data_IF_479364428020
#
_entry.id   IF_479364428020
#
_cell.length_a   1.000
_cell.length_b   1.000
_cell.length_c   1.000
_cell.angle_alpha   90.00
_cell.angle_beta   90.00
_cell.angle_gamma   90.00
#
_symmetry.space_group_name_H-M   'P 1'
#
loop_
_entity.id
_entity.type
_entity.pdbx_description
1 polymer ?
#
# COMPACT_ATOMS: atom_id res chain seq x y z
N UNK A 1 18.72 -61.97 2.40
CA UNK A 1 19.58 -62.30 1.53
C UNK A 1 19.17 -63.57 1.23
N UNK A 2 18.77 -63.37 -0.52
CA UNK A 2 19.29 -64.15 -1.80
C UNK A 2 17.82 -63.53 -2.47
N UNK A 3 18.81 -62.63 -3.84
CA UNK A 3 18.36 -62.38 -4.61
C UNK A 3 18.13 -63.34 -5.65
N UNK A 4 17.07 -62.99 -7.00
CA UNK A 4 17.24 -63.26 -8.41
C UNK A 4 16.75 -62.38 -9.24
N UNK A 5 16.73 -61.87 -10.08
CA UNK A 5 15.92 -61.42 -11.23
C UNK A 5 15.61 -62.60 -12.23
N UNK A 6 14.83 -62.61 -12.86
CA UNK A 6 14.38 -63.09 -14.18
C UNK A 6 13.12 -62.08 -15.05
N UNK A 7 13.49 -61.92 -16.25
CA UNK A 7 13.79 -60.90 -17.56
C UNK A 7 12.58 -60.98 -18.21
N UNK A 8 11.86 -60.14 -18.28
CA UNK A 8 10.93 -59.40 -19.50
C UNK A 8 9.80 -60.20 -20.62
N UNK A 9 9.21 -59.94 -21.73
CA UNK A 9 9.44 -58.60 -22.04
C UNK A 9 8.01 -57.99 -22.12
N UNK A 10 7.70 -56.93 -22.46
CA UNK A 10 6.91 -56.20 -23.71
C UNK A 10 5.16 -56.64 -24.36
N UNK A 11 4.39 -56.10 -23.94
CA UNK A 11 3.11 -55.97 -24.48
C UNK A 11 2.81 -54.56 -24.65
N UNK A 12 2.27 -53.91 -25.95
CA UNK A 12 1.80 -53.22 -26.32
C UNK A 12 0.15 -52.91 -26.21
N UNK A 13 -0.42 -52.13 -25.55
CA UNK A 13 -1.55 -51.79 -25.65
C UNK A 13 -2.18 -50.71 -24.43
N UNK A 14 -2.31 -49.36 -24.53
CA UNK A 14 -2.85 -48.40 -24.80
C UNK A 14 -3.00 -46.88 -24.74
N UNK A 15 -3.68 -46.66 -26.35
CA UNK A 15 -3.63 -45.30 -26.30
C UNK A 15 -5.11 -44.90 -25.37
N UNK A 16 -4.58 -44.14 -24.19
CA UNK A 16 -5.57 -43.51 -23.10
C UNK A 16 -4.61 -41.94 -22.50
N UNK A 17 -4.25 -41.10 -22.98
CA UNK A 17 -3.17 -40.23 -23.10
C UNK A 17 -4.13 -39.11 -24.08
N UNK A 18 -5.07 -38.89 -23.58
CA UNK A 18 -6.03 -37.25 -24.56
C UNK A 18 -6.62 -36.80 -23.65
N UNK A 19 -6.92 -35.92 -22.81
CA UNK A 19 -5.86 -34.96 -22.24
C UNK A 19 -5.99 -34.25 -21.01
N UNK A 20 -4.97 -34.86 -20.16
CA UNK A 20 -4.87 -34.37 -18.55
C UNK A 20 -3.90 -32.75 -18.29
N UNK A 21 -3.50 -33.06 -19.88
CA UNK A 21 -2.81 -31.85 -20.21
C UNK A 21 -3.13 -30.26 -20.26
N UNK A 22 -4.89 -30.19 -20.88
CA UNK A 22 -5.14 -29.16 -20.41
C UNK A 22 -6.96 -28.79 -19.65
N UNK A 23 -5.97 -29.18 -18.37
CA UNK A 23 -6.94 -28.86 -17.26
C UNK A 23 -6.00 -28.17 -15.81
N UNK A 24 -4.55 -28.04 -16.52
CA UNK A 24 -3.69 -27.17 -15.70
C UNK A 24 -3.70 -25.69 -15.99
N UNK A 25 -4.67 -25.09 -17.12
CA UNK A 25 -4.90 -23.76 -17.26
C UNK A 25 -6.10 -23.47 -16.39
N UNK A 26 -5.42 -21.94 -15.36
CA UNK A 26 -6.37 -20.97 -15.02
C UNK A 26 -6.89 -21.63 -13.42
N UNK A 27 -5.90 -21.19 -12.58
CA UNK A 27 -5.66 -20.28 -11.10
C UNK A 27 -4.61 -19.63 -11.01
N UNK A 28 -4.27 -18.48 -12.18
CA UNK A 28 -3.47 -17.40 -11.17
C UNK A 28 -4.12 -16.41 -10.37
N UNK A 29 -4.28 -16.78 -9.65
CA UNK A 29 -4.82 -16.28 -8.50
C UNK A 29 -4.39 -14.76 -8.63
N UNK A 30 -4.99 -13.91 -9.58
CA UNK A 30 -4.50 -12.70 -9.38
C UNK A 30 -4.56 -11.83 -8.44
N UNK A 31 -3.79 -11.51 -7.67
CA UNK A 31 -3.80 -10.78 -6.54
C UNK A 31 -4.69 -9.55 -6.68
N UNK A 32 -5.68 -9.03 -6.64
CA UNK A 32 -6.25 -7.39 -6.76
C UNK A 32 -5.57 -6.77 -5.93
N UNK A 33 -4.29 -5.83 -6.37
CA UNK A 33 -4.10 -5.10 -5.22
C UNK A 33 -5.04 -4.12 -4.87
N UNK A 34 -5.54 -3.73 -4.08
CA UNK A 34 -6.71 -2.54 -3.76
C UNK A 34 -5.48 -1.18 -4.05
N UNK A 35 -6.40 -0.55 -5.01
CA UNK A 35 -5.58 0.56 -4.85
C UNK A 35 -6.56 1.57 -4.68
N UNK A 36 -5.71 2.77 -3.89
CA UNK A 36 -6.69 3.79 -3.82
C UNK A 36 -5.56 5.54 -4.11
N UNK A 37 -6.22 6.54 -4.11
CA UNK A 37 -5.49 7.42 -5.27
C UNK A 37 -5.16 8.65 -3.84
N UNK A 38 -3.95 9.48 -4.01
CA UNK A 38 -4.00 10.97 -3.06
C UNK A 38 -3.66 11.71 -4.38
N UNK A 39 -4.91 12.58 -4.04
CA UNK A 39 -4.90 13.99 -4.53
C UNK A 39 -4.09 14.79 -4.17
N UNK A 40 -3.04 15.65 -4.90
CA UNK A 40 -2.30 16.51 -4.68
C UNK A 40 -2.62 18.00 -5.32
N UNK A 41 -3.21 18.73 -3.95
CA UNK A 41 -4.13 20.05 -3.83
C UNK A 41 -2.74 21.12 -4.12
N UNK A 42 -1.76 20.66 -3.46
CA UNK A 42 -0.26 21.97 -3.57
C UNK A 42 0.57 21.37 -2.86
N UNK A 43 1.87 21.41 -3.47
CA UNK A 43 2.35 22.49 -5.01
C UNK A 43 1.45 21.54 -6.09
N UNK A 44 0.72 23.41 -6.64
CA UNK A 44 -0.42 22.86 -8.08
C UNK A 44 0.43 21.54 -8.95
N UNK A 45 0.14 20.71 -9.72
CA UNK A 45 0.57 20.04 -10.89
C UNK A 45 -0.29 19.68 -11.75
N UNK A 46 -0.03 19.68 -12.42
CA UNK A 46 -0.48 18.97 -14.12
C UNK A 46 -1.27 17.08 -13.87
N UNK A 47 -0.46 16.97 -13.33
CA UNK A 47 -0.70 15.26 -12.74
C UNK A 47 -1.05 15.18 -11.15
N UNK A 48 -2.12 15.55 -10.54
CA UNK A 48 -2.30 15.79 -9.23
C UNK A 48 -2.91 14.29 -8.64
N UNK A 49 -3.31 13.06 -9.22
CA UNK A 49 -3.79 11.70 -8.83
C UNK A 49 -2.71 11.21 -9.08
N UNK A 50 -1.92 10.68 -7.16
CA UNK A 50 -0.74 9.67 -7.35
C UNK A 50 -1.15 8.14 -6.80
N UNK A 51 -0.90 7.22 -7.73
CA UNK A 51 -1.52 6.18 -6.88
C UNK A 51 -0.79 4.97 -6.36
N UNK A 52 -1.51 4.96 -5.04
CA UNK A 52 -1.14 3.80 -3.87
C UNK A 52 -1.54 2.64 -3.86
N UNK A 53 -0.87 1.89 -3.10
CA UNK A 53 -1.84 0.45 -2.75
C UNK A 53 -1.99 0.11 -1.14
N UNK A 54 -3.32 0.05 -0.83
CA UNK A 54 -3.73 -0.37 0.40
C UNK A 54 -2.89 -1.08 1.38
N UNK A 55 -2.94 -1.20 2.46
CA UNK A 55 -2.30 -1.48 3.80
C UNK A 55 -2.85 -2.88 3.92
N UNK A 56 -2.18 -4.17 4.58
CA UNK A 56 -3.21 -4.90 5.59
C UNK A 56 -2.54 -5.02 6.83
N UNK A 57 -2.65 -3.76 6.86
CA UNK A 57 -1.82 -2.92 8.13
C UNK A 57 -2.67 -1.92 8.70
N UNK A 58 -2.89 -1.67 10.33
CA UNK A 58 -3.99 -0.41 9.89
C UNK A 58 -5.98 -0.56 10.46
N UNK A 59 -5.99 0.60 10.29
CA UNK A 59 -7.92 0.49 9.86
C UNK A 59 -8.01 0.66 8.42
N UNK A 60 -9.14 0.47 7.78
CA UNK A 60 -9.89 0.58 6.95
C UNK A 60 -9.90 1.57 6.52
N UNK A 61 -9.65 2.30 4.96
CA UNK A 61 -9.76 3.23 4.09
C UNK A 61 -11.09 3.95 4.04
N UNK A 62 -11.83 4.22 4.99
CA UNK A 62 -13.88 4.36 4.55
C UNK A 62 -13.92 5.65 4.59
N UNK A 63 -12.86 6.46 4.97
CA UNK A 63 -13.33 8.09 4.53
C UNK A 63 -12.36 9.19 4.34
N UNK A 64 -12.49 9.53 3.22
CA UNK A 64 -11.86 10.62 2.84
C UNK A 64 -11.29 11.91 3.59
N UNK A 65 -10.04 11.75 4.09
CA UNK A 65 -9.98 13.20 4.60
C UNK A 65 -9.04 14.52 4.06
N UNK A 66 -9.92 15.76 3.61
CA UNK A 66 -9.61 16.70 2.91
C UNK A 66 -8.82 17.91 3.23
N UNK A 67 -8.32 18.84 2.41
CA UNK A 67 -7.43 19.37 2.87
C UNK A 67 -6.72 19.02 3.43
N UNK A 68 -5.77 18.14 4.04
CA UNK A 68 -4.62 17.67 5.25
C UNK A 68 -3.83 17.77 4.66
N UNK A 69 -2.90 17.72 5.37
CA UNK A 69 -1.00 17.99 5.04
C UNK A 69 -0.82 16.59 5.19
N UNK A 70 -0.29 16.57 4.17
CA UNK A 70 0.88 15.17 3.93
C UNK A 70 2.80 15.92 4.69
N UNK A 71 3.00 15.29 5.01
CA UNK A 71 4.24 15.89 6.30
C UNK A 71 5.38 14.74 6.13
N UNK A 72 6.45 15.25 5.43
CA UNK A 72 7.58 14.06 5.70
C UNK A 72 7.96 14.36 7.30
N UNK A 73 8.49 12.78 7.78
CA UNK A 73 8.84 12.42 8.88
C UNK A 73 10.00 12.77 9.34
N UNK A 74 10.80 13.68 10.52
CA UNK A 74 11.71 13.54 11.10
C UNK A 74 11.89 12.58 12.07
N UNK A 75 12.82 11.64 11.55
CA UNK A 75 13.70 11.24 11.19
C UNK A 75 12.91 10.78 10.02
N UNK A 76 13.27 10.70 8.23
CA UNK A 76 12.30 10.15 7.37
C UNK A 76 11.84 8.86 7.46
N UNK A 77 12.70 8.26 8.40
CA UNK A 77 12.83 6.47 8.50
C UNK A 77 11.50 6.14 9.40
N UNK A 78 11.29 7.05 10.23
CA UNK A 78 10.40 6.98 11.30
C UNK A 78 10.84 5.67 12.55
N UNK A 79 11.47 5.18 12.60
CA UNK A 79 12.15 3.85 13.33
C UNK A 79 12.41 4.75 14.89
N UNK A 80 12.31 5.64 14.90
CA UNK A 80 12.34 5.90 16.56
C UNK A 80 11.09 7.44 16.29
N UNK A 81 10.96 7.63 17.96
CA UNK A 81 9.99 8.35 18.20
C UNK A 81 10.07 9.89 16.83
N UNK A 82 9.13 10.77 16.18
CA UNK A 82 8.83 11.74 15.49
C UNK A 82 9.41 12.59 15.60
N UNK A 83 9.96 13.40 15.36
CA UNK A 83 10.88 14.90 16.05
C UNK A 83 9.77 15.83 16.04
N UNK A 84 9.32 16.32 14.28
CA UNK A 84 8.38 16.86 13.95
C UNK A 84 6.94 16.04 14.34
N UNK A 85 6.66 16.10 15.52
CA UNK A 85 5.24 14.94 16.14
C UNK A 85 4.05 16.59 15.82
N UNK A 86 4.56 17.53 16.18
CA UNK A 86 3.57 18.81 16.24
C UNK A 86 2.84 19.37 14.73
N UNK A 87 3.51 19.15 13.79
CA UNK A 87 3.79 18.91 12.31
C UNK A 87 2.56 17.94 12.02
N UNK A 88 3.08 16.84 12.24
CA UNK A 88 2.50 15.69 11.90
C UNK A 88 0.97 15.44 12.88
N UNK A 89 0.54 15.88 13.86
CA UNK A 89 -0.66 15.33 14.51
C UNK A 89 -1.28 16.23 13.96
N UNK A 90 -2.43 15.63 13.69
CA UNK A 90 -3.58 15.38 12.68
C UNK A 90 -3.72 15.23 11.68
N UNK A 91 -1.98 15.30 11.07
CA UNK A 91 -2.12 15.35 9.25
C UNK A 91 -1.79 13.71 9.14
N UNK A 92 -1.24 13.54 7.54
CA UNK A 92 -0.75 11.97 6.91
C UNK A 92 0.67 12.39 7.79
N UNK A 93 1.41 11.39 7.99
CA UNK A 93 2.72 11.28 8.47
C UNK A 93 3.05 10.56 6.69
N UNK A 94 4.10 11.06 6.60
CA UNK A 94 4.80 10.33 5.33
C UNK A 94 6.41 9.81 5.75
N UNK A 95 6.72 8.81 5.05
CA UNK A 95 8.11 8.27 5.60
C UNK A 95 8.66 7.26 4.85
N UNK A 96 9.82 7.27 4.49
CA UNK A 96 11.01 6.70 3.64
C UNK A 96 11.09 4.70 4.35
N UNK A 97 10.61 4.03 3.43
CA UNK A 97 10.83 2.53 3.69
C UNK A 97 12.09 2.47 3.98
N UNK A 98 12.25 1.17 4.92
CA UNK A 98 13.97 0.77 5.04
C UNK A 98 14.09 1.22 6.92
N UNK A 99 15.19 0.42 6.97
CA UNK A 99 15.60 0.89 9.03
C UNK A 99 14.92 -0.24 9.37
N UNK A 100 13.58 0.04 9.79
CA UNK A 100 12.45 -1.07 10.39
C UNK A 100 11.52 -1.28 9.73
N UNK A 101 10.60 -1.90 10.76
CA UNK A 101 9.17 -2.76 9.96
C UNK A 101 8.18 -1.91 9.44
N UNK A 102 7.07 -1.78 8.68
CA UNK A 102 6.07 -1.10 8.36
C UNK A 102 5.38 -1.09 9.73
N UNK A 103 5.24 -1.69 10.33
CA UNK A 103 4.34 -2.09 11.77
C UNK A 103 4.86 -0.95 12.77
N UNK A 104 6.55 -0.63 13.16
CA UNK A 104 6.93 0.23 14.04
C UNK A 104 6.80 1.16 13.24
N UNK A 105 6.58 1.96 11.98
CA UNK A 105 6.77 3.14 11.69
C UNK A 105 5.22 3.54 11.87
N UNK A 106 4.38 3.04 11.55
CA UNK A 106 2.51 3.06 12.02
C UNK A 106 2.66 3.65 13.34
N UNK A 107 3.09 2.66 14.29
CA UNK A 107 3.24 3.33 15.44
C UNK A 107 4.18 4.48 16.43
N UNK A 108 5.16 4.26 15.42
CA UNK A 108 5.36 6.02 15.53
C UNK A 108 4.62 6.80 15.34
N UNK A 109 4.36 7.19 14.31
CA UNK A 109 2.80 7.87 13.23
C UNK A 109 1.85 7.74 14.20
N UNK A 110 1.15 6.99 14.69
CA UNK A 110 0.08 6.98 15.35
C UNK A 110 0.63 7.76 16.70
N UNK A 111 1.37 7.08 17.29
CA UNK A 111 2.04 7.83 18.87
C UNK A 111 2.29 9.47 18.42
N UNK A 112 2.53 9.77 17.51
CA UNK A 112 2.71 11.21 17.24
C UNK A 112 1.64 11.54 16.43
N UNK A 113 0.75 11.02 16.86
CA UNK A 113 -1.11 12.12 16.56
C UNK A 113 -1.51 12.01 15.13
N UNK A 114 -0.75 11.24 14.12
CA UNK A 114 -0.97 11.30 12.92
C UNK A 114 -2.67 10.97 12.28
N UNK A 115 -3.16 11.06 11.44
CA UNK A 115 -4.63 10.69 11.05
C UNK A 115 -4.65 8.89 10.01
N UNK A 116 -3.50 9.00 9.14
CA UNK A 116 -3.18 8.34 8.21
C UNK A 116 -1.48 8.07 8.29
N UNK A 117 -1.17 7.09 7.35
CA UNK A 117 0.24 6.70 7.69
C UNK A 117 0.45 6.32 6.04
N UNK A 118 1.50 6.95 5.63
CA UNK A 118 1.63 6.67 4.17
C UNK A 118 2.99 6.50 4.56
N UNK A 119 3.59 4.62 3.81
CA UNK A 119 5.07 4.52 3.14
C UNK A 119 5.24 4.96 1.86
N UNK A 120 6.49 5.22 1.86
CA UNK A 120 6.97 5.86 0.07
C UNK A 120 8.72 4.33 0.27
N UNK A 121 8.65 3.96 -1.21
CA UNK A 121 9.86 3.31 -1.40
C UNK A 121 11.02 4.10 -1.84
N UNK A 122 12.27 3.54 -1.41
CA UNK A 122 13.08 4.39 -1.43
C UNK A 122 13.95 4.43 -2.83
N UNK A 123 14.07 3.05 -3.91
CA UNK A 123 13.49 3.27 -5.22
C UNK A 123 12.66 3.38 -5.91
N UNK A 124 13.20 4.50 -6.85
CA UNK A 124 12.68 5.23 -7.52
C UNK A 124 12.56 4.59 -9.38
N UNK A 125 13.29 3.69 -9.32
CA UNK A 125 12.91 2.60 -10.69
C UNK A 125 12.30 1.00 -10.21
N UNK A 126 11.57 1.27 -9.51
CA UNK A 126 10.83 -0.13 -9.27
C UNK A 126 9.08 0.50 -9.79
N UNK A 127 9.08 -0.53 -10.38
CA UNK A 127 7.51 -0.84 -11.13
C UNK A 127 6.62 -1.57 -9.70
N UNK A 128 6.90 -2.45 -8.75
CA UNK A 128 6.72 -3.22 -8.63
C UNK A 128 5.71 -2.36 -6.65
N UNK A 129 4.91 -2.36 -6.78
CA UNK A 129 3.89 -2.04 -5.33
C UNK A 129 4.12 -2.78 -4.59
N UNK A 130 4.51 -2.36 -2.86
CA UNK A 130 3.98 -3.72 -2.42
C UNK A 130 3.04 -3.34 -1.04
N UNK A 131 2.81 -4.82 -0.67
CA UNK A 131 1.61 -4.89 0.07
C UNK A 131 2.30 -4.79 1.74
N UNK A 132 1.76 -3.69 2.48
CA UNK A 132 2.38 -3.52 4.01
C UNK A 132 1.75 -4.70 4.81
N UNK A 133 2.31 -5.97 5.68
CA UNK A 133 2.06 -6.68 5.89
C UNK A 133 2.40 -6.44 7.81
N UNK A 134 1.32 -7.01 8.42
CA UNK A 134 1.61 -7.23 9.64
C UNK A 134 2.72 -8.22 10.23
N UNK A 135 3.45 -7.70 11.11
CA UNK A 135 4.28 -8.55 11.50
C UNK A 135 4.23 -9.16 12.86
N UNK A 136 5.17 -10.26 13.66
CA UNK A 136 4.84 -10.85 14.59
C UNK A 136 4.81 -10.17 15.91
N UNK A 137 4.80 -9.27 15.68
CA UNK A 137 4.67 -8.51 16.79
C UNK A 137 3.15 -8.18 17.72
N UNK A 138 2.46 -7.87 16.90
CA UNK A 138 1.26 -8.35 17.11
C UNK A 138 0.43 -6.42 17.91
N UNK A 139 1.00 -5.61 17.39
CA UNK A 139 0.58 -4.64 18.03
C UNK A 139 -0.32 -3.80 17.48
N UNK A 140 -1.27 -2.86 17.92
CA UNK A 140 -2.18 -2.22 17.42
C UNK A 140 -2.11 -1.24 16.25
N UNK A 141 -2.49 -0.87 15.05
CA UNK A 141 -2.46 0.23 14.80
C UNK A 141 -3.64 0.51 14.02
N UNK A 142 -4.39 1.99 14.66
CA UNK A 142 -5.60 2.48 14.63
C UNK A 142 -5.98 3.10 13.13
N UNK A 143 -5.36 4.20 13.21
CA UNK A 143 -4.83 4.57 11.38
C UNK A 143 -4.84 3.79 10.31
N UNK A 144 -5.38 4.20 9.42
CA UNK A 144 -4.95 3.88 8.02
C UNK A 144 -4.16 4.05 7.23
N UNK A 145 -3.74 2.95 6.78
CA UNK A 145 -2.36 3.07 5.91
C UNK A 145 -2.41 2.79 4.61
N UNK A 146 -1.23 3.24 4.15
CA UNK A 146 -1.19 3.04 2.47
C UNK A 146 0.03 2.81 2.13
N UNK A 147 0.83 2.55 0.92
CA UNK A 147 2.31 2.29 0.35
C UNK A 147 2.09 3.21 -1.33
N UNK A 148 3.32 3.97 -1.07
CA UNK A 148 3.73 4.88 -2.48
C UNK A 148 4.74 4.18 -2.74
N UNK A 149 4.93 4.00 -4.38
CA UNK A 149 5.95 3.90 -5.19
C UNK A 149 7.23 5.31 -4.81
N UNK A 150 8.59 5.13 -5.35
CA UNK A 150 9.44 5.97 -4.61
C UNK A 150 9.77 7.04 -5.53
N UNK A 151 8.95 6.55 -7.20
CA UNK A 151 9.39 7.76 -7.83
C UNK A 151 8.43 8.91 -8.13
N UNK A 152 6.80 8.21 -7.37
CA UNK A 152 5.81 9.41 -6.98
C UNK A 152 6.29 9.78 -5.99
N UNK A 153 6.68 9.52 -4.55
CA UNK A 153 7.27 9.84 -3.60
C UNK A 153 8.39 10.90 -3.93
N UNK A 154 9.72 10.70 -4.42
CA UNK A 154 10.65 11.96 -4.93
C UNK A 154 9.97 13.00 -5.52
N UNK A 155 8.92 12.79 -6.30
CA UNK A 155 8.08 13.66 -7.37
C UNK A 155 7.69 14.52 -6.01
N UNK A 156 7.03 14.58 -5.28
CA UNK A 156 6.33 15.41 -4.42
C UNK A 156 7.70 15.99 -3.15
N UNK A 157 8.26 14.81 -2.99
CA UNK A 157 9.37 15.96 -2.13
C UNK A 157 10.27 16.82 -2.60
N UNK A 158 10.29 16.12 -3.89
CA UNK A 158 11.49 17.48 -4.54
C UNK A 158 11.14 18.59 -4.77
N UNK A 159 9.56 18.69 -5.42
CA UNK A 159 8.78 19.84 -5.37
C UNK A 159 8.83 20.52 -3.82
N UNK A 160 8.01 20.14 -2.76
CA UNK A 160 8.15 20.56 -1.23
C UNK A 160 9.61 21.39 -1.14
N UNK A 161 10.80 20.35 -1.35
CA UNK A 161 12.15 21.09 -1.79
C UNK A 161 12.90 22.25 -2.38
N UNK A 162 11.69 22.27 -3.58
CA UNK A 162 11.93 23.39 -4.31
C UNK A 162 11.37 24.72 -4.25
N UNK A 163 10.25 24.38 -3.21
CA UNK A 163 9.46 25.83 -2.66
C UNK A 163 9.63 26.15 -1.32
N UNK A 164 10.70 25.05 -0.72
CA UNK A 164 10.55 25.79 0.67
C UNK A 164 9.63 24.97 1.47
N UNK A 165 8.34 24.08 0.89
CA UNK A 165 7.01 23.49 1.62
C UNK A 165 7.75 22.75 2.96
N UNK A 166 7.08 22.73 4.18
CA UNK A 166 7.33 21.65 5.04
C UNK A 166 6.22 20.05 4.38
N UNK A 167 5.44 20.64 4.46
CA UNK A 167 4.19 19.66 3.86
C UNK A 167 3.19 19.75 2.54
N UNK A 168 2.70 18.99 2.17
CA UNK A 168 1.94 19.31 0.82
C UNK A 168 0.71 19.32 1.18
N UNK A 169 -0.83 19.64 0.47
CA UNK A 169 -1.81 19.75 1.15
C UNK A 169 -2.82 18.55 0.08
N UNK A 170 -3.08 17.77 0.40
CA UNK A 170 -4.06 16.46 -0.23
C UNK A 170 -5.62 15.89 0.22
N UNK A 171 -5.97 15.83 -0.81
CA UNK A 171 -7.33 14.70 -0.26
C UNK A 171 -6.70 13.28 -0.18
N UNK A 172 -6.99 12.65 0.82
CA UNK A 172 -6.77 11.00 0.75
C UNK A 172 -7.59 10.19 1.46
N UNK A 173 -7.96 8.76 1.57
CA UNK A 173 -7.92 8.24 0.31
C UNK A 173 -8.91 8.83 -0.81
N UNK A 174 -9.03 9.01 -2.22
CA UNK A 174 -9.69 9.21 -3.12
C UNK A 174 -9.48 8.18 -4.31
N UNK A 175 -11.00 7.97 -5.17
CA UNK A 175 -10.63 6.71 -5.95
C UNK A 175 -10.17 7.59 -7.25
N UNK A 176 -9.74 6.68 -8.47
CA UNK A 176 -9.21 7.36 -9.48
C UNK A 176 -9.41 8.01 -10.55
N UNK A 177 -10.77 8.77 -9.95
CA UNK A 177 -11.14 10.38 -10.50
C UNK A 177 -11.38 11.34 -9.49
N UNK A 178 -10.61 10.83 -8.12
CA UNK A 178 -10.62 12.34 -7.51
C UNK A 178 -11.70 12.26 -6.88
N UNK A 179 -12.97 11.42 -6.74
CA UNK A 179 -13.95 12.07 -6.06
C UNK A 179 -13.79 11.10 -4.61
N UNK A 180 -14.28 11.58 -3.46
CA UNK A 180 -13.91 10.87 -2.17
C UNK A 180 -14.63 9.74 -1.91
N UNK A 181 -13.89 9.03 -1.25
CA UNK A 181 -14.00 7.43 -0.71
C UNK A 181 -15.00 8.04 0.33
N UNK A 182 -16.48 8.14 0.41
CA UNK A 182 -17.21 8.00 1.74
C UNK A 182 -18.43 6.96 1.48
N UNK A 183 -18.27 5.52 2.20
CA UNK A 183 -19.46 4.85 2.54
C UNK A 183 -20.81 5.61 2.26
N UNK A 184 -21.20 6.17 1.12
CA UNK A 184 -22.69 6.65 1.29
C UNK A 184 -23.74 5.65 2.09
N UNK A 185 -23.79 5.77 3.38
CA UNK A 185 -25.18 5.75 4.04
C UNK A 185 -26.20 5.71 3.29
N UNK A 186 -26.71 5.70 2.27
CA UNK A 186 -28.30 6.20 1.76
C UNK A 186 -29.07 5.48 2.65
N UNK A 187 -29.54 5.92 3.68
CA UNK A 187 -30.55 5.38 3.77
C UNK A 187 -32.05 5.05 3.37
N UNK A 188 -31.99 4.11 3.27
CA UNK A 188 -33.51 3.44 2.07
C UNK A 188 -34.51 4.40 1.79
N UNK A 189 -34.69 5.40 2.22
CA UNK A 189 -35.88 6.04 2.36
C UNK A 189 -36.33 7.27 2.21
N UNK A 190 -35.32 8.10 1.19
CA UNK A 190 -35.53 9.07 0.63
C UNK A 190 -35.71 9.57 -0.30
N UNK A 191 -36.81 8.74 -0.96
CA UNK A 191 -37.74 9.02 -2.22
C UNK A 191 -38.74 9.14 -2.06
N UNK A 192 -39.34 10.20 -2.15
CA UNK A 192 -40.80 10.70 -1.90
C UNK A 192 -40.63 12.09 -1.79
#
# INVERSE_FOLDING_TARGET
MISLCVSGPQLWRSLWCIPIFLSFILAALAVTADYVYLQLLEPRVADSLYNLSTAKIGSELNSTFFYTKLVPTVPPSACSPIENSFEVSNNIAFSIRGGCSFVTKAVYAQAAGAVAFIAYDYVNTSSWTLSMIQDETSRQITIPCAFMRGRLALEILTRLEAFGLKYAIVNFPVNSVGASIAVVHHRPWTLW
#
